data_IF_517462724494
#
_entry.id   IF_517462724494
#
_cell.length_a   1.000
_cell.length_b   1.000
_cell.length_c   1.000
_cell.angle_alpha   90.00
_cell.angle_beta   90.00
_cell.angle_gamma   90.00
#
_symmetry.space_group_name_H-M   'P 1'
#
loop_
_entity.id
_entity.type
_entity.pdbx_description
1 polymer ?
#
# COMPACT_ATOMS: atom_id res chain seq x y z
N UNK A 1 49.38 -14.95 -0.93
CA UNK A 1 48.67 -15.52 0.40
C UNK A 1 47.91 -14.91 1.67
N UNK A 2 46.92 -14.60 2.14
CA UNK A 2 46.19 -14.03 2.83
C UNK A 2 44.85 -15.14 3.37
N UNK A 3 44.96 -15.16 4.52
CA UNK A 3 44.08 -16.64 5.34
C UNK A 3 42.91 -16.10 5.91
N UNK A 4 41.93 -16.58 5.31
CA UNK A 4 40.77 -16.76 5.97
C UNK A 4 41.02 -16.76 7.64
N UNK A 5 40.06 -15.78 8.72
CA UNK A 5 40.50 -15.43 9.69
C UNK A 5 38.73 -16.48 10.23
N UNK A 6 39.14 -17.16 11.16
CA UNK A 6 38.67 -18.18 11.59
C UNK A 6 37.34 -17.63 12.67
N UNK A 7 36.20 -18.37 11.92
CA UNK A 7 34.65 -18.35 12.59
C UNK A 7 34.90 -18.99 14.18
N UNK A 8 35.28 -18.33 15.28
CA UNK A 8 35.51 -19.04 16.04
C UNK A 8 34.06 -18.65 17.09
N UNK A 9 33.46 -17.09 16.89
CA UNK A 9 32.43 -17.28 17.63
C UNK A 9 31.15 -17.57 17.28
N UNK A 10 30.55 -17.87 15.82
CA UNK A 10 29.74 -18.61 15.40
C UNK A 10 29.17 -19.88 15.71
N UNK A 11 30.50 -21.08 16.32
CA UNK A 11 30.36 -21.96 16.53
C UNK A 11 29.85 -21.92 17.73
N UNK A 12 30.47 -21.04 18.94
CA UNK A 12 29.95 -20.72 20.93
C UNK A 12 28.63 -20.58 20.51
N UNK A 13 28.37 -19.83 19.74
CA UNK A 13 26.27 -19.33 19.95
C UNK A 13 25.71 -20.35 19.33
N UNK A 14 25.98 -21.26 18.58
CA UNK A 14 25.13 -22.83 18.13
C UNK A 14 25.33 -23.33 18.76
N UNK A 15 26.71 -23.35 19.44
CA UNK A 15 26.40 -24.97 20.67
C UNK A 15 25.30 -24.52 21.81
N UNK A 16 25.73 -23.13 22.44
CA UNK A 16 25.00 -22.57 23.48
C UNK A 16 24.06 -22.59 23.29
N UNK A 17 23.17 -22.25 21.44
CA UNK A 17 21.83 -22.40 21.68
C UNK A 17 21.16 -23.42 21.66
N UNK A 18 22.22 -24.66 21.08
CA UNK A 18 22.08 -26.19 20.86
C UNK A 18 21.87 -26.98 22.29
N UNK A 19 22.54 -26.27 22.81
CA UNK A 19 22.64 -26.82 24.65
C UNK A 19 21.03 -26.52 25.44
N UNK A 20 20.88 -25.02 24.87
CA UNK A 20 19.44 -24.29 25.63
C UNK A 20 18.61 -25.59 24.68
N UNK A 21 18.61 -26.27 23.83
CA UNK A 21 17.48 -27.09 23.37
C UNK A 21 17.21 -28.34 23.76
N UNK A 22 18.63 -28.61 24.49
CA UNK A 22 18.86 -30.17 25.48
C UNK A 22 18.20 -30.01 26.39
N UNK A 23 17.86 -29.36 27.27
CA UNK A 23 17.55 -29.40 28.82
C UNK A 23 16.05 -29.12 29.08
N UNK A 24 15.31 -29.67 27.81
CA UNK A 24 14.06 -29.77 27.78
C UNK A 24 12.64 -28.46 27.24
N UNK A 25 12.11 -28.85 26.59
CA UNK A 25 11.23 -27.69 25.52
C UNK A 25 11.04 -26.53 25.88
N UNK A 26 11.81 -25.37 25.85
CA UNK A 26 11.99 -24.15 26.76
C UNK A 26 10.39 -23.60 25.97
N UNK A 27 10.17 -23.71 25.03
CA UNK A 27 8.57 -22.98 24.97
C UNK A 27 7.54 -23.50 25.43
N UNK A 28 7.40 -24.70 25.89
CA UNK A 28 6.07 -25.24 26.88
C UNK A 28 5.93 -24.44 28.17
N UNK A 29 7.01 -23.91 28.69
CA UNK A 29 7.34 -23.07 29.83
C UNK A 29 6.18 -21.55 29.71
N UNK A 30 7.06 -20.81 28.38
CA UNK A 30 6.94 -19.77 28.01
C UNK A 30 5.40 -19.96 27.12
N UNK A 31 4.42 -21.08 26.58
CA UNK A 31 3.57 -21.48 26.15
C UNK A 31 2.34 -21.22 27.40
N UNK A 32 2.80 -22.03 28.52
CA UNK A 32 1.98 -21.90 29.22
C UNK A 32 1.41 -20.17 30.26
N UNK A 33 2.65 -19.87 30.37
CA UNK A 33 3.18 -17.86 30.81
C UNK A 33 2.28 -17.37 30.01
N UNK A 34 2.28 -17.73 28.69
CA UNK A 34 1.39 -16.50 27.67
C UNK A 34 0.26 -17.03 27.31
N UNK A 35 -0.24 -17.89 27.59
CA UNK A 35 -1.58 -18.51 26.85
C UNK A 35 -2.88 -17.88 27.38
N UNK A 36 -2.77 -17.36 28.47
CA UNK A 36 -4.23 -16.33 28.22
C UNK A 36 -4.04 -14.88 28.14
N UNK A 37 -2.40 -14.36 27.65
CA UNK A 37 -2.20 -13.44 26.09
C UNK A 37 -2.18 -13.66 24.88
N UNK A 38 -2.08 -14.94 24.76
CA UNK A 38 -2.24 -15.81 23.33
C UNK A 38 -3.83 -15.89 23.03
N UNK A 39 -4.79 -15.97 23.66
CA UNK A 39 -5.97 -16.30 23.43
C UNK A 39 -6.72 -14.50 23.38
N UNK A 40 -6.01 -13.48 23.78
CA UNK A 40 -6.99 -12.51 23.35
C UNK A 40 -6.22 -12.20 22.36
N UNK A 41 -6.00 -12.49 21.16
CA UNK A 41 -5.99 -12.11 19.40
C UNK A 41 -4.80 -11.97 19.47
N UNK A 42 -4.17 -11.33 18.48
CA UNK A 42 -2.65 -11.30 17.60
C UNK A 42 -2.15 -9.79 17.89
N UNK A 43 -2.85 -8.81 17.65
CA UNK A 43 -2.49 -7.70 17.69
C UNK A 43 -2.77 -6.26 18.96
N UNK A 44 -3.97 -7.27 19.53
CA UNK A 44 -4.99 -6.53 20.98
C UNK A 44 -6.02 -6.78 20.89
N UNK A 45 -6.82 -6.58 22.29
CA UNK A 45 -8.27 -6.71 22.08
C UNK A 45 -8.85 -5.27 22.49
N UNK A 46 -10.23 -5.02 22.40
CA UNK A 46 -11.28 -3.92 22.94
C UNK A 46 -11.60 -4.22 23.81
N UNK A 47 -11.35 -3.27 25.48
CA UNK A 47 -11.64 -3.85 26.72
C UNK A 47 -12.11 -2.43 26.91
N UNK A 48 -13.48 -2.47 27.63
CA UNK A 48 -14.29 -1.17 27.99
C UNK A 48 -14.21 -0.12 26.90
N UNK A 49 -14.82 -0.42 25.59
CA UNK A 49 -14.01 0.97 24.48
C UNK A 49 -12.64 1.30 24.12
N UNK A 50 -11.91 0.61 25.26
CA UNK A 50 -10.32 1.20 24.73
C UNK A 50 -9.47 -0.06 23.99
N UNK A 51 -8.52 0.06 22.93
CA UNK A 51 -7.49 -0.56 22.27
C UNK A 51 -6.33 -0.94 23.53
N UNK A 52 -6.68 -2.57 23.83
CA UNK A 52 -5.91 -2.71 24.45
C UNK A 52 -4.26 -3.36 24.14
N UNK A 53 -3.33 -2.87 24.03
CA UNK A 53 -1.72 -3.80 23.52
C UNK A 53 -2.01 -5.51 24.27
N UNK A 54 -0.88 -6.40 23.53
CA UNK A 54 -1.39 -7.48 24.65
C UNK A 54 0.45 -7.64 25.42
N UNK A 55 0.26 -8.24 26.08
CA UNK A 55 1.45 -8.20 27.21
C UNK A 55 2.60 -9.20 26.26
N UNK A 56 2.80 -9.73 25.30
CA UNK A 56 3.69 -10.44 24.34
C UNK A 56 4.49 -9.11 23.10
N UNK A 57 5.30 -9.33 23.11
CA UNK A 57 5.77 -8.75 21.77
C UNK A 57 5.67 -9.59 20.83
N UNK A 58 4.96 -8.72 19.91
CA UNK A 58 4.66 -9.49 17.86
C UNK A 58 5.90 -10.59 17.71
N UNK A 59 7.12 -10.12 17.93
CA UNK A 59 8.74 -10.67 17.83
C UNK A 59 8.51 -11.97 18.74
N UNK A 60 8.12 -11.65 19.72
CA UNK A 60 8.49 -12.78 21.15
C UNK A 60 7.39 -13.86 20.73
N UNK A 61 6.38 -13.45 20.27
CA UNK A 61 4.93 -14.38 19.73
C UNK A 61 5.33 -15.17 18.47
N UNK A 62 6.36 -14.33 17.34
CA UNK A 62 6.77 -15.40 16.80
C UNK A 62 7.40 -16.10 16.73
N UNK A 63 8.79 -16.20 17.57
CA UNK A 63 9.81 -16.94 17.89
C UNK A 63 9.25 -17.85 18.49
N UNK A 64 7.68 -17.52 19.23
CA UNK A 64 7.37 -18.91 20.50
C UNK A 64 6.60 -20.03 19.12
N UNK A 65 5.75 -19.12 18.36
CA UNK A 65 5.25 -19.96 16.96
C UNK A 65 6.16 -20.98 16.06
N UNK A 66 7.22 -20.24 15.77
CA UNK A 66 8.62 -20.80 15.48
C UNK A 66 9.08 -22.22 16.22
N UNK A 67 8.93 -22.30 17.53
CA UNK A 67 9.55 -22.99 18.38
C UNK A 67 8.40 -24.31 18.25
N UNK A 68 7.12 -23.84 18.88
CA UNK A 68 6.02 -24.86 18.64
C UNK A 68 6.01 -25.55 17.40
N UNK A 69 5.87 -24.76 15.98
CA UNK A 69 5.88 -25.67 14.87
C UNK A 69 7.55 -26.51 14.34
N UNK A 70 8.20 -26.00 14.79
CA UNK A 70 9.75 -26.76 14.73
C UNK A 70 9.25 -28.24 15.60
N UNK A 71 8.40 -28.29 16.48
CA UNK A 71 8.31 -29.46 17.60
C UNK A 71 7.38 -30.13 17.06
N UNK A 72 6.57 -29.68 15.77
CA UNK A 72 5.46 -30.74 14.96
C UNK A 72 3.71 -30.56 15.53
N UNK A 73 3.91 -29.58 16.61
CA UNK A 73 2.91 -29.12 17.41
C UNK A 73 2.03 -28.12 16.58
N UNK A 74 0.80 -27.93 16.61
CA UNK A 74 -0.06 -27.01 15.79
C UNK A 74 -0.37 -25.86 16.50
N UNK A 75 -0.39 -24.58 15.76
CA UNK A 75 -0.48 -23.35 16.56
C UNK A 75 -2.47 -22.85 16.06
N UNK A 76 -2.97 -23.38 17.03
CA UNK A 76 -4.03 -22.58 17.34
C UNK A 76 -4.66 -21.01 17.50
N UNK A 77 -3.79 -20.61 17.90
CA UNK A 77 -4.05 -18.92 18.41
C UNK A 77 -4.07 -17.77 17.19
N UNK A 78 -3.44 -17.75 16.21
CA UNK A 78 -3.27 -16.93 15.12
C UNK A 78 -4.52 -17.43 14.15
N UNK A 79 -5.69 -16.56 14.04
CA UNK A 79 -6.20 -16.72 12.39
C UNK A 79 -5.35 -16.93 11.03
N UNK A 80 -5.99 -17.67 10.52
CA UNK A 80 -5.34 -17.84 8.76
C UNK A 80 -5.44 -16.55 7.98
N UNK A 81 -4.09 -16.23 7.47
CA UNK A 81 -3.84 -15.31 6.17
C UNK A 81 -5.08 -14.86 5.61
N UNK A 82 -5.51 -14.07 5.69
CA UNK A 82 -6.79 -13.40 4.75
C UNK A 82 -5.85 -13.16 3.37
N UNK A 83 -7.25 -13.51 2.06
CA UNK A 83 -6.60 -13.60 0.86
C UNK A 83 -6.05 -11.97 0.53
N UNK A 84 -5.20 -12.47 -0.72
CA UNK A 84 -4.31 -10.72 -1.12
C UNK A 84 -5.73 -10.14 -2.08
N UNK A 85 -5.51 -8.79 -1.82
CA UNK A 85 -6.56 -8.42 -2.99
C UNK A 85 -5.80 -8.00 -4.07
N UNK A 86 -6.13 -8.87 -6.01
CA UNK A 86 -5.63 -8.44 -6.57
C UNK A 86 -6.54 -7.73 -7.39
N UNK A 87 -6.43 -6.29 -7.23
CA UNK A 87 -6.93 -5.19 -8.32
C UNK A 87 -5.93 -4.13 -8.45
N UNK A 88 -5.83 -4.37 -9.93
CA UNK A 88 -5.36 -3.09 -10.39
C UNK A 88 -5.96 -1.65 -10.70
N UNK A 89 -5.91 -0.95 -10.70
CA UNK A 89 -5.98 0.65 -10.40
C UNK A 89 -6.08 1.43 -11.71
N UNK A 90 -5.52 0.83 -12.61
CA UNK A 90 -5.34 1.77 -14.11
C UNK A 90 -4.35 3.45 -14.03
N UNK A 91 -3.91 3.80 -14.87
CA UNK A 91 -3.76 4.68 -14.63
C UNK A 91 -4.76 6.18 -15.39
N UNK A 92 -5.17 7.27 -14.46
CA UNK A 92 -6.07 8.04 -14.68
C UNK A 92 -6.25 8.40 -16.15
N UNK A 93 -4.81 8.55 -16.68
CA UNK A 93 -5.16 8.99 -18.10
C UNK A 93 -5.66 8.18 -19.20
N UNK A 94 -5.17 7.24 -18.53
CA UNK A 94 -5.74 5.97 -19.73
C UNK A 94 -7.28 5.86 -19.95
N UNK A 95 -8.01 6.19 -18.19
CA UNK A 95 -9.14 5.64 -18.29
C UNK A 95 -9.74 7.04 -19.34
N UNK A 96 -9.22 8.14 -18.75
CA UNK A 96 -10.19 9.77 -19.63
C UNK A 96 -9.62 9.65 -20.89
N UNK A 97 -8.46 9.17 -22.30
CA UNK A 97 -8.02 8.94 -23.01
C UNK A 97 -9.39 8.94 -24.15
N UNK A 98 -10.30 7.45 -23.89
CA UNK A 98 -11.48 7.57 -24.91
C UNK A 98 -12.49 8.96 -25.34
N UNK A 99 -12.69 9.04 -23.65
CA UNK A 99 -13.36 10.61 -23.75
C UNK A 99 -13.06 11.56 -24.33
N UNK A 100 -11.73 11.92 -24.31
CA UNK A 100 -10.95 12.82 -24.60
C UNK A 100 -10.90 12.41 -26.24
N UNK A 101 -10.76 11.65 -27.15
CA UNK A 101 -10.96 11.30 -28.29
C UNK A 101 -11.87 11.74 -29.03
N UNK A 102 -13.04 11.00 -28.35
CA UNK A 102 -14.74 11.06 -28.91
C UNK A 102 -14.62 12.84 -28.81
N UNK A 103 -14.52 13.57 -27.69
CA UNK A 103 -15.09 14.86 -27.69
C UNK A 103 -13.86 15.48 -28.46
N UNK A 104 -12.64 15.37 -29.24
CA UNK A 104 -12.19 15.81 -30.40
C UNK A 104 -12.60 15.71 -31.37
N UNK A 105 -13.08 14.36 -31.86
CA UNK A 105 -13.85 14.28 -33.34
C UNK A 105 -15.55 15.20 -33.18
N UNK A 106 -15.89 15.37 -31.43
CA UNK A 106 -17.09 16.29 -32.05
C UNK A 106 -16.89 17.70 -32.20
N UNK A 107 -15.89 17.64 -31.29
CA UNK A 107 -15.44 19.32 -31.89
C UNK A 107 -15.20 19.64 -33.33
N UNK A 108 -14.10 18.96 -34.06
CA UNK A 108 -13.42 18.56 -35.30
C UNK A 108 -15.38 18.88 -36.38
N UNK A 109 -16.23 18.30 -35.81
CA UNK A 109 -17.31 18.31 -36.86
C UNK A 109 -18.18 19.54 -37.10
N UNK A 110 -17.65 20.27 -35.44
CA UNK A 110 -18.29 21.73 -35.36
C UNK A 110 -17.45 22.69 -35.87
N UNK A 111 -16.19 22.32 -35.98
CA UNK A 111 -14.42 23.34 -36.34
C UNK A 111 -15.29 24.46 -37.67
N UNK A 112 -15.61 23.94 -38.55
CA UNK A 112 -16.59 24.59 -40.10
C UNK A 112 -16.84 25.92 -39.68
N UNK A 113 -18.29 25.62 -38.72
CA UNK A 113 -19.30 26.50 -38.13
C UNK A 113 -18.31 28.23 -37.10
N UNK A 114 -18.18 27.36 -36.02
CA UNK A 114 -16.89 27.91 -35.43
C UNK A 114 -15.91 29.09 -36.15
N UNK A 115 -15.40 28.32 -37.24
CA UNK A 115 -14.39 29.07 -38.20
C UNK A 115 -15.11 30.75 -38.86
N UNK A 116 -16.26 29.79 -39.12
CA UNK A 116 -17.71 30.89 -39.82
C UNK A 116 -17.62 32.21 -38.62
N UNK A 117 -18.48 31.74 -37.77
CA UNK A 117 -18.70 32.51 -36.74
C UNK A 117 -17.50 33.52 -36.13
N UNK A 118 -16.43 33.32 -36.24
CA UNK A 118 -15.39 33.99 -35.81
C UNK A 118 -14.99 35.06 -36.73
N UNK A 119 -15.03 34.63 -38.12
CA UNK A 119 -14.64 35.47 -39.32
C UNK A 119 -16.01 36.63 -39.25
N UNK A 120 -17.04 36.17 -39.05
CA UNK A 120 -18.38 37.36 -38.84
C UNK A 120 -18.13 38.47 -38.51
N UNK A 121 -17.87 37.69 -36.49
CA UNK A 121 -17.52 38.86 -35.94
C UNK A 121 -16.48 39.56 -35.83
N UNK A 122 -15.09 39.08 -35.90
CA UNK A 122 -13.98 39.90 -37.12
C UNK A 122 -14.36 40.85 -37.75
N UNK A 123 -15.05 40.72 -38.52
CA UNK A 123 -16.00 41.15 -39.81
C UNK A 123 -16.60 42.50 -39.17
N UNK A 124 -17.66 42.08 -38.76
CA UNK A 124 -18.58 42.85 -37.78
C UNK A 124 -17.77 44.03 -36.91
N UNK A 125 -16.66 43.76 -35.91
CA UNK A 125 -15.91 44.31 -35.18
C UNK A 125 -14.89 45.71 -36.10
N UNK A 126 -14.72 45.31 -37.16
CA UNK A 126 -13.97 46.29 -38.10
C UNK A 126 -14.92 47.15 -38.36
N UNK A 127 -15.87 46.63 -39.13
CA UNK A 127 -17.06 47.62 -39.74
C UNK A 127 -17.56 48.35 -38.15
N UNK A 128 -17.55 47.93 -37.36
CA UNK A 128 -17.35 49.16 -36.54
C UNK A 128 -16.80 50.34 -36.04
N UNK A 129 -15.70 49.55 -35.85
CA UNK A 129 -14.51 50.62 -35.83
C UNK A 129 -14.17 51.04 -36.80
N UNK A 130 -14.65 51.10 -37.86
CA UNK A 130 -14.13 51.99 -39.29
C UNK A 130 -15.61 53.08 -39.42
N UNK A 131 -16.96 52.57 -38.57
CA UNK A 131 -18.11 53.75 -38.88
C UNK A 131 -17.63 54.46 -37.34
N UNK A 132 -16.82 53.87 -36.64
CA UNK A 132 -16.94 55.08 -35.27
C UNK A 132 -15.15 56.23 -35.83
N UNK A 133 -14.89 55.70 -36.06
CA UNK A 133 -13.62 56.42 -36.92
C UNK A 133 -14.19 57.53 -38.38
N UNK A 134 -15.43 57.05 -39.01
CA UNK A 134 -15.60 57.91 -39.98
C UNK A 134 -16.78 59.29 -39.41
N UNK A 135 -17.43 58.81 -38.29
CA UNK A 135 -18.28 59.43 -37.62
C UNK A 135 -17.62 60.92 -36.72
N UNK A 136 -15.99 60.34 -36.38
CA UNK A 136 -15.06 61.34 -35.60
C UNK A 136 -14.79 62.64 -36.65
N UNK A 137 -14.69 61.98 -38.09
CA UNK A 137 -13.99 62.86 -39.09
C UNK A 137 -14.98 63.73 -39.87
N UNK A 138 -16.12 63.51 -39.34
CA UNK A 138 -16.95 64.60 -39.76
C UNK A 138 -17.30 65.50 -38.58
#
# INVERSE_FOLDING_TARGET
QSSRANTMTGGKMAAATAAKWAEGYPWKEKLAKYKGELSKGVWGYWELGAWKPLGISGRQRARLRKEVLLAGEDWAYDPPRGEMRTKRKGHKVDRIAAEKRANTVELMKKMPQMLLDYKLRSNQSSVVHNQCRAEQSL
#
